data_IF_843777143624
#
_entry.id   IF_843777143624
#
_cell.length_a   1.000
_cell.length_b   1.000
_cell.length_c   1.000
_cell.angle_alpha   90.00
_cell.angle_beta   90.00
_cell.angle_gamma   90.00
#
_symmetry.space_group_name_H-M   'P 1'
#
loop_
_entity.id
_entity.type
_entity.pdbx_description
1 polymer ?
#
# COMPACT_ATOMS: atom_id res chain seq x y z
N UNK A 1 -30.69 6.22 26.33
CA UNK A 1 -30.05 7.48 25.08
C UNK A 1 -29.00 6.87 24.38
N UNK A 2 -28.87 7.25 23.07
CA UNK A 2 -27.80 6.99 22.41
C UNK A 2 -26.64 8.19 22.67
N UNK A 3 -25.56 8.28 23.26
CA UNK A 3 -24.85 9.00 23.64
C UNK A 3 -23.39 9.32 22.23
N UNK A 4 -24.28 10.35 21.76
CA UNK A 4 -23.49 10.84 20.42
C UNK A 4 -21.74 11.02 20.79
N UNK A 5 -20.82 10.63 20.82
CA UNK A 5 -19.14 11.46 20.88
C UNK A 5 -19.08 11.63 20.09
N UNK A 6 -17.82 12.35 19.95
CA UNK A 6 -17.32 13.18 18.46
C UNK A 6 -16.72 12.31 17.83
N UNK A 7 -17.07 12.22 16.33
CA UNK A 7 -16.09 11.53 15.46
C UNK A 7 -14.67 12.67 14.51
N UNK A 8 -13.71 11.72 14.47
CA UNK A 8 -12.58 12.39 13.81
C UNK A 8 -13.04 12.37 12.42
N UNK A 9 -12.25 13.38 11.44
CA UNK A 9 -11.99 13.31 10.07
C UNK A 9 -11.29 12.48 8.99
N UNK A 10 -10.87 11.13 9.59
CA UNK A 10 -9.91 10.09 9.02
C UNK A 10 -10.94 8.83 8.70
N UNK A 11 -12.41 9.04 9.22
CA UNK A 11 -13.12 7.57 9.58
C UNK A 11 -13.53 7.55 7.94
N UNK A 12 -12.86 8.34 7.03
CA UNK A 12 -13.12 8.20 5.47
C UNK A 12 -12.18 7.20 4.84
N UNK A 13 -11.16 7.01 5.45
CA UNK A 13 -10.19 6.26 4.68
C UNK A 13 -10.65 4.86 5.10
N UNK A 14 -10.81 3.90 6.69
CA UNK A 14 -11.24 3.19 6.67
C UNK A 14 -12.39 2.57 5.89
N UNK A 15 -13.59 3.35 5.41
CA UNK A 15 -14.55 3.10 4.71
C UNK A 15 -14.23 2.94 3.52
N UNK A 16 -13.47 3.74 2.70
CA UNK A 16 -12.88 3.52 1.36
C UNK A 16 -12.49 2.07 1.50
N UNK A 17 -11.20 1.51 1.98
CA UNK A 17 -10.99 0.29 2.30
C UNK A 17 -12.08 -0.63 2.26
N UNK A 18 -12.78 -0.57 2.98
CA UNK A 18 -14.10 -1.53 2.95
C UNK A 18 -15.03 -1.72 1.67
N UNK A 19 -15.05 -0.23 1.34
CA UNK A 19 -16.06 -0.33 0.05
C UNK A 19 -15.36 -0.54 -1.06
N UNK A 20 -14.08 -0.56 -1.48
CA UNK A 20 -13.03 -0.93 -2.57
C UNK A 20 -13.37 -2.72 -2.08
N UNK A 21 -14.33 -3.47 -3.28
CA UNK A 21 -14.42 -4.64 -3.14
C UNK A 21 -13.33 -5.34 -4.40
N UNK A 22 -12.49 -4.80 -5.31
CA UNK A 22 -11.47 -5.65 -5.28
C UNK A 22 -10.37 -5.73 -4.87
N UNK A 23 -10.03 -4.41 -3.67
CA UNK A 23 -8.82 -4.86 -2.60
C UNK A 23 -9.61 -5.88 -1.63
N UNK A 24 -10.74 -6.05 -1.22
CA UNK A 24 -11.15 -6.35 -0.04
C UNK A 24 -11.20 -8.00 -0.54
N UNK A 25 -11.79 -8.64 -1.77
CA UNK A 25 -11.57 -9.74 -2.10
C UNK A 25 -10.74 -10.52 -2.45
N UNK A 26 -9.13 -9.54 -3.11
CA UNK A 26 -7.95 -9.99 -3.37
C UNK A 26 -7.11 -10.57 -1.89
N UNK A 27 -7.72 -9.29 -1.02
CA UNK A 27 -7.27 -9.86 0.19
C UNK A 27 -7.91 -11.19 0.92
N UNK A 28 -9.05 -11.38 0.78
CA UNK A 28 -9.99 -12.23 1.46
C UNK A 28 -8.83 -13.61 0.77
N UNK A 29 -9.23 -13.94 -0.38
CA UNK A 29 -8.74 -14.76 -1.43
C UNK A 29 -7.55 -15.20 -0.76
N UNK A 30 -6.39 -14.37 -0.71
CA UNK A 30 -5.24 -14.95 -0.02
C UNK A 30 -4.88 -15.11 1.06
N UNK A 31 -6.19 -14.39 2.29
CA UNK A 31 -6.10 -14.83 3.70
C UNK A 31 -6.41 -16.58 3.43
N UNK A 32 -7.49 -16.73 2.78
CA UNK A 32 -8.25 -18.02 2.24
C UNK A 32 -6.94 -19.29 2.09
N UNK A 33 -6.09 -18.75 1.45
CA UNK A 33 -5.17 -19.30 0.67
C UNK A 33 -3.94 -19.93 1.83
N UNK A 34 -3.83 -18.94 3.09
CA UNK A 34 -2.32 -18.56 3.75
C UNK A 34 -2.99 -18.72 4.82
N UNK A 35 -4.07 -19.23 5.78
CA UNK A 35 -4.40 -19.20 7.25
C UNK A 35 -4.65 -20.33 7.10
N UNK A 36 -4.32 -21.26 8.14
CA UNK A 36 -4.62 -22.81 8.32
C UNK A 36 -5.85 -22.75 9.65
N UNK A 37 -6.43 -23.83 10.14
CA UNK A 37 -6.80 -24.25 11.09
C UNK A 37 -6.03 -24.09 12.31
N UNK A 38 -6.05 -23.56 13.44
CA UNK A 38 -5.17 -23.07 14.63
C UNK A 38 -4.18 -22.31 14.51
N UNK A 39 -4.17 -21.39 13.53
CA UNK A 39 -2.89 -20.31 13.25
C UNK A 39 -3.53 -19.48 14.25
N UNK A 40 -2.18 -18.76 14.78
CA UNK A 40 -2.07 -16.99 15.34
C UNK A 40 -1.74 -16.20 14.48
N UNK A 41 -2.78 -15.43 14.24
CA UNK A 41 -2.19 -14.46 13.71
C UNK A 41 -2.46 -12.64 13.85
N UNK A 42 -1.42 -12.07 13.31
CA UNK A 42 -1.64 -10.48 14.24
C UNK A 42 -1.64 -9.80 12.60
N UNK A 43 -2.70 -9.23 13.03
CA UNK A 43 -3.43 -7.76 11.94
C UNK A 43 -3.00 -6.33 12.43
N UNK A 44 -1.54 -6.06 11.68
CA UNK A 44 -0.97 -5.15 11.71
C UNK A 44 -1.18 -3.50 11.59
N UNK A 45 -2.29 -2.72 11.99
CA UNK A 45 -3.22 -2.12 11.76
C UNK A 45 -4.57 -2.37 11.24
N UNK A 46 -5.70 -2.71 12.00
CA UNK A 46 -6.75 -3.24 11.61
C UNK A 46 -7.78 -2.51 11.15
N UNK A 47 -7.77 -1.04 11.09
CA UNK A 47 -8.82 -0.68 10.67
C UNK A 47 -9.83 -0.70 11.12
N UNK A 48 -10.91 -1.12 9.91
CA UNK A 48 -12.36 -1.51 10.26
C UNK A 48 -12.43 -2.79 10.97
N UNK A 49 -11.47 -3.66 10.77
CA UNK A 49 -11.37 -5.30 11.52
C UNK A 49 -11.83 -6.13 9.98
N UNK A 50 -11.88 -5.67 8.90
CA UNK A 50 -12.61 -7.02 7.94
C UNK A 50 -11.47 -7.85 7.61
N UNK A 51 -9.91 -7.62 7.74
CA UNK A 51 -8.95 -8.28 7.12
C UNK A 51 -8.86 -9.17 8.43
N UNK A 52 -8.93 -8.84 10.27
CA UNK A 52 -8.68 -9.45 11.12
C UNK A 52 -10.24 -10.82 11.55
N UNK A 53 -11.16 -10.35 10.89
CA UNK A 53 -12.59 -11.00 10.95
C UNK A 53 -12.32 -12.16 9.60
N UNK A 54 -11.67 -12.44 8.73
CA UNK A 54 -11.26 -12.51 7.43
C UNK A 54 -10.52 -14.00 7.98
N UNK A 55 -9.34 -13.57 8.71
CA UNK A 55 -8.39 -14.49 9.27
C UNK A 55 -8.80 -15.21 10.00
N UNK A 56 -10.12 -14.98 10.99
CA UNK A 56 -10.40 -15.35 11.81
C UNK A 56 -11.49 -16.49 11.13
N UNK A 57 -12.17 -16.36 10.39
CA UNK A 57 -13.11 -16.83 9.04
C UNK A 57 -12.30 -18.05 8.45
N UNK A 58 -11.19 -17.64 8.33
CA UNK A 58 -10.15 -19.00 7.49
C UNK A 58 -9.54 -19.83 8.57
N UNK A 59 -9.81 -19.84 9.89
CA UNK A 59 -9.63 -20.87 10.99
C UNK A 59 -8.32 -20.22 11.75
N UNK A 60 -7.89 -19.38 11.54
CA UNK A 60 -7.29 -19.10 12.60
C UNK A 60 -7.90 -19.00 14.17
N UNK A 61 -7.56 -19.49 15.16
CA UNK A 61 -7.04 -20.02 16.32
C UNK A 61 -7.75 -18.36 16.88
N UNK A 62 -6.73 -17.61 17.02
CA UNK A 62 -6.66 -16.40 17.52
C UNK A 62 -5.99 -15.21 16.78
N UNK A 63 -6.46 -14.23 16.44
CA UNK A 63 -6.01 -12.70 15.90
C UNK A 63 -5.50 -11.86 16.93
N UNK A 64 -4.54 -10.92 16.95
CA UNK A 64 -4.47 -9.99 17.13
C UNK A 64 -4.85 -8.73 16.44
N UNK A 65 -5.38 -7.86 16.78
CA UNK A 65 -5.90 -6.96 15.81
C UNK A 65 -5.69 -5.58 16.56
N UNK A 66 -4.35 -5.19 15.83
CA UNK A 66 -3.87 -3.60 16.38
C UNK A 66 -4.47 -2.02 15.65
N UNK A 67 -4.58 -1.67 16.83
CA UNK A 67 -5.47 -0.30 16.33
C UNK A 67 -4.35 1.01 17.33
N UNK A 68 -4.14 1.60 16.19
CA UNK A 68 -3.63 3.02 17.13
C UNK A 68 -4.36 4.33 17.31
N UNK A 69 -5.44 4.93 16.08
CA UNK A 69 -6.40 5.05 16.21
C UNK A 69 -7.57 4.76 17.14
N UNK A 70 -7.23 5.95 18.18
CA UNK A 70 -8.33 6.15 19.70
C UNK A 70 -9.98 5.71 19.14
N UNK A 71 -10.01 6.21 18.07
CA UNK A 71 -11.76 6.64 17.43
C UNK A 71 -12.23 5.57 16.58
N UNK A 72 -11.16 4.52 15.82
CA UNK A 72 -11.56 3.42 15.14
C UNK A 72 -11.34 2.06 16.23
N UNK A 73 -10.42 1.97 17.20
CA UNK A 73 -10.22 1.37 18.05
C UNK A 73 -11.91 0.96 19.10
N UNK A 74 -12.50 2.33 19.89
CA UNK A 74 -13.69 2.30 20.49
C UNK A 74 -14.61 1.72 20.14
N UNK A 75 -14.39 1.20 18.26
CA UNK A 75 -16.12 0.54 18.18
C UNK A 75 -15.65 -0.63 17.53
N UNK A 76 -14.35 -1.31 17.38
CA UNK A 76 -13.84 -2.51 16.66
C UNK A 76 -14.20 -3.24 17.75
N UNK A 77 -14.36 -3.54 19.28
CA UNK A 77 -15.13 -4.21 19.99
C UNK A 77 -16.15 -4.53 19.74
N UNK A 78 -17.45 -3.69 19.43
CA UNK A 78 -18.62 -3.61 19.28
C UNK A 78 -18.82 -4.56 18.10
N UNK A 79 -17.63 -4.24 17.21
CA UNK A 79 -17.43 -4.77 15.53
C UNK A 79 -17.39 -5.99 15.39
N UNK A 80 -16.66 -6.62 16.27
CA UNK A 80 -16.34 -8.51 16.52
C UNK A 80 -17.06 -8.79 17.33
N UNK A 81 -17.73 -8.35 18.17
CA UNK A 81 -19.20 -9.18 19.19
C UNK A 81 -20.32 -9.25 18.16
N UNK A 82 -21.00 -8.13 17.35
CA UNK A 82 -21.98 -8.50 16.84
C UNK A 82 -21.29 -9.11 15.62
N UNK A 83 -20.77 -9.95 15.31
CA UNK A 83 -20.06 -10.59 13.93
C UNK A 83 -19.85 -11.91 15.35
N UNK A 84 -19.93 -12.22 16.10
CA UNK A 84 -19.64 -13.39 17.27
C UNK A 84 -17.86 -14.10 16.78
N UNK A 85 -17.36 -12.91 16.53
CA UNK A 85 -15.54 -12.89 16.51
C UNK A 85 -14.84 -12.89 18.26
N UNK A 86 -15.08 -13.52 18.69
CA UNK A 86 -14.59 -13.51 20.13
C UNK A 86 -13.23 -14.36 20.12
N UNK A 87 -12.82 -14.45 19.41
CA UNK A 87 -11.20 -14.38 19.34
C UNK A 87 -10.42 -13.96 19.14
N UNK A 88 -10.99 -12.94 18.45
CA UNK A 88 -10.06 -11.43 17.92
C UNK A 88 -9.44 -10.27 19.46
N UNK A 89 -8.36 -10.57 19.71
CA UNK A 89 -7.98 -9.61 20.64
C UNK A 89 -7.69 -8.67 20.37
N UNK A 90 -8.20 -7.45 20.37
CA UNK A 90 -7.84 -6.21 20.32
C UNK A 90 -7.05 -5.09 20.82
N UNK A 91 -6.02 -4.43 20.31
CA UNK A 91 -4.83 -3.58 21.39
C UNK A 91 -5.06 -2.43 20.91
N UNK A 92 -5.12 -1.91 21.30
CA UNK A 92 -5.12 -0.05 21.21
C UNK A 92 -3.20 0.21 21.25
N UNK A 93 -2.40 -0.08 20.43
CA UNK A 93 -1.23 0.33 20.43
C UNK A 93 -0.63 0.33 19.26
N UNK A 94 0.62 1.07 19.06
CA UNK A 94 1.37 1.52 18.08
C UNK A 94 1.89 0.21 17.71
N UNK A 95 1.78 -0.59 16.41
CA UNK A 95 1.80 -1.36 15.91
C UNK A 95 3.86 -1.72 15.65
N UNK A 96 4.74 -0.42 15.65
CA UNK A 96 6.19 -0.17 15.03
C UNK A 96 6.86 -0.47 17.03
N UNK A 97 5.90 -0.66 17.61
CA UNK A 97 6.43 -0.90 19.28
C UNK A 97 5.55 -1.84 20.19
N UNK A 98 4.70 -2.05 19.66
CA UNK A 98 4.01 -3.41 20.21
C UNK A 98 4.74 -3.84 20.81
N UNK A 99 4.39 -4.58 21.82
CA UNK A 99 4.81 -6.28 21.91
C UNK A 99 3.68 -7.38 22.27
N UNK A 100 4.05 -8.22 21.22
CA UNK A 100 3.16 -9.56 21.19
C UNK A 100 3.23 -10.63 22.25
N UNK A 101 2.25 -11.26 22.76
CA UNK A 101 2.51 -11.78 23.99
C UNK A 101 2.73 -13.46 23.44
N UNK A 102 2.68 -13.51 22.27
CA UNK A 102 2.94 -15.16 21.74
C UNK A 102 3.63 -15.12 20.60
N UNK A 103 4.22 -16.29 20.08
CA UNK A 103 4.90 -16.25 18.52
C UNK A 103 3.21 -16.73 17.76
N UNK A 104 3.63 -15.72 16.59
CA UNK A 104 2.38 -16.02 15.39
C UNK A 104 2.85 -16.72 13.90
N UNK A 105 1.86 -17.05 13.54
CA UNK A 105 2.16 -18.10 12.39
C UNK A 105 2.00 -16.88 11.21
N UNK A 106 1.16 -16.32 11.14
CA UNK A 106 0.97 -15.28 10.28
C UNK A 106 0.45 -13.85 10.29
N UNK A 107 1.13 -12.87 9.62
CA UNK A 107 1.36 -11.64 9.69
C UNK A 107 0.32 -11.17 8.49
N UNK A 108 -0.84 -10.72 8.46
CA UNK A 108 -1.89 -9.43 7.67
C UNK A 108 -1.55 -8.09 8.36
N UNK A 109 -1.34 -7.50 7.48
CA UNK A 109 -1.93 -6.01 7.45
C UNK A 109 -1.89 -5.13 6.35
N UNK A 110 -2.33 -3.86 6.04
CA UNK A 110 -2.60 -3.35 4.83
C UNK A 110 -1.91 -1.68 5.57
N UNK A 111 -0.92 -1.43 5.36
CA UNK A 111 -0.49 0.13 5.77
C UNK A 111 0.59 0.37 4.62
N UNK A 112 -0.04 0.11 3.68
CA UNK A 112 0.91 0.22 2.35
C UNK A 112 0.12 1.54 1.44
N UNK A 113 1.21 2.32 0.73
CA UNK A 113 1.03 3.24 -0.12
C UNK A 113 1.43 3.13 -1.44
N UNK A 114 1.64 3.95 -2.76
CA UNK A 114 2.04 3.89 -3.53
C UNK A 114 3.70 4.02 -3.39
N UNK A 115 4.66 3.28 -4.46
CA UNK A 115 6.04 3.43 -4.22
C UNK A 115 6.52 3.16 -2.95
N UNK A 116 5.97 2.62 -1.86
CA UNK A 116 6.03 2.71 0.03
C UNK A 116 6.40 4.35 0.30
N UNK A 117 6.01 5.04 -0.07
CA UNK A 117 6.61 6.64 0.11
C UNK A 117 5.67 7.03 1.34
N UNK A 118 4.88 6.71 2.06
CA UNK A 118 3.99 7.88 2.95
C UNK A 118 3.49 6.70 4.12
N UNK A 119 3.45 5.58 3.87
CA UNK A 119 3.00 4.58 5.27
C UNK A 119 3.93 3.84 5.39
N UNK A 120 3.58 3.44 7.14
CA UNK A 120 4.71 2.81 8.10
C UNK A 120 4.62 1.27 7.99
N UNK A 121 4.65 0.56 6.53
CA UNK A 121 4.51 -0.47 6.37
C UNK A 121 5.66 -1.46 7.20
N UNK A 122 6.70 -0.91 6.87
CA UNK A 122 8.24 -1.52 6.57
C UNK A 122 8.34 -1.39 8.53
N UNK A 123 8.19 -0.64 8.89
CA UNK A 123 8.71 -0.23 10.52
C UNK A 123 7.74 -1.54 11.63
N UNK A 124 6.43 -1.39 10.97
CA UNK A 124 5.23 -2.09 11.42
C UNK A 124 5.90 -3.44 11.28
N UNK A 125 6.19 -3.98 10.00
CA UNK A 125 6.82 -5.29 9.65
C UNK A 125 7.38 -5.58 10.86
N UNK A 126 8.99 -4.95 10.42
CA UNK A 126 10.18 -4.99 11.41
C UNK A 126 10.00 -5.18 13.20
N UNK A 127 8.88 -4.58 13.77
CA UNK A 127 8.63 -4.87 14.45
C UNK A 127 8.15 -5.91 14.97
N UNK A 128 6.91 -6.89 14.32
CA UNK A 128 6.04 -8.01 14.28
C UNK A 128 6.86 -8.57 13.61
N UNK A 129 7.85 -8.82 13.19
CA UNK A 129 8.79 -10.22 12.74
C UNK A 129 9.62 -10.68 13.81
N UNK A 130 9.85 -10.18 15.00
CA UNK A 130 10.39 -10.45 15.95
C UNK A 130 9.41 -11.23 16.89
N UNK A 131 8.50 -11.70 16.61
CA UNK A 131 7.18 -12.44 17.63
C UNK A 131 6.85 -13.92 16.38
N UNK A 132 7.56 -13.94 15.20
CA UNK A 132 7.41 -14.80 14.41
C UNK A 132 7.87 -16.19 15.00
N UNK A 133 7.47 -17.76 14.58
CA UNK A 133 7.80 -18.86 14.80
C UNK A 133 8.25 -19.08 13.49
N UNK A 134 9.02 -20.42 13.29
CA UNK A 134 9.97 -20.76 11.65
C UNK A 134 8.59 -20.92 10.94
N UNK A 135 8.99 -20.50 9.88
CA UNK A 135 7.73 -20.39 8.65
C UNK A 135 6.19 -19.83 9.27
N UNK A 136 7.23 -18.95 9.66
CA UNK A 136 5.88 -18.11 9.30
C UNK A 136 5.48 -17.09 7.98
N UNK A 137 4.01 -16.96 7.87
CA UNK A 137 3.56 -16.42 6.45
C UNK A 137 3.35 -14.78 6.58
N UNK A 138 4.32 -14.01 5.82
CA UNK A 138 3.67 -12.32 5.82
C UNK A 138 2.54 -12.48 4.66
N UNK A 139 1.52 -12.38 4.99
CA UNK A 139 0.19 -12.04 3.82
C UNK A 139 0.87 -11.28 2.48
N UNK A 140 0.93 -10.13 2.37
CA UNK A 140 1.75 -8.77 1.90
C UNK A 140 3.08 -9.70 1.77
N UNK A 141 3.94 -10.77 0.47
CA UNK A 141 5.13 -10.84 0.78
C UNK A 141 5.94 -10.01 0.03
N UNK A 142 6.08 -9.80 -1.19
CA UNK A 142 6.57 -8.62 -1.85
C UNK A 142 6.20 -7.65 -2.30
N UNK A 143 6.64 -6.52 -2.34
CA UNK A 143 6.20 -5.00 -2.73
C UNK A 143 6.95 -4.87 -3.97
N UNK A 144 6.55 -4.63 -5.15
CA UNK A 144 7.45 -3.92 -6.13
C UNK A 144 6.84 -2.70 -6.85
N UNK A 145 7.94 -1.80 -6.88
CA UNK A 145 7.97 -0.12 -7.26
C UNK A 145 7.96 0.07 -8.30
N UNK A 146 7.35 0.38 -9.60
CA UNK A 146 7.80 0.52 -11.16
C UNK A 146 7.61 1.80 -11.53
N UNK A 147 7.69 2.45 -12.66
CA UNK A 147 8.33 3.84 -13.22
C UNK A 147 8.01 3.47 -14.54
N UNK A 148 7.46 4.85 -15.31
CA UNK A 148 7.12 4.72 -16.10
C UNK A 148 6.95 6.63 -16.71
N UNK A 149 7.35 6.93 -18.05
CA UNK A 149 7.29 8.09 -18.09
C UNK A 149 5.24 8.56 -19.21
N UNK A 150 5.06 9.09 -18.97
CA UNK A 150 3.32 9.35 -19.23
C UNK A 150 2.90 10.53 -19.72
N UNK A 151 2.13 10.51 -20.98
CA UNK A 151 1.45 12.19 -20.82
C UNK A 151 -0.07 12.30 -19.92
N UNK A 152 -0.34 12.88 -19.37
CA UNK A 152 -1.41 13.25 -18.85
C UNK A 152 -2.27 14.54 -18.56
N UNK A 153 -3.55 14.44 -18.22
CA UNK A 153 -4.54 15.72 -18.06
C UNK A 153 -3.66 16.37 -17.05
N UNK A 154 -3.36 18.21 -17.34
CA UNK A 154 -2.89 18.73 -16.49
C UNK A 154 -4.01 20.04 -16.81
N UNK A 155 -4.74 20.04 -17.73
CA UNK A 155 -5.51 21.49 -18.10
C UNK A 155 -7.13 21.38 -17.49
N UNK A 156 -7.58 21.94 -16.33
CA UNK A 156 -8.80 22.14 -16.23
C UNK A 156 -9.09 22.96 -16.06
N UNK A 157 -10.26 23.71 -16.62
CA UNK A 157 -11.31 24.95 -16.51
C UNK A 157 -10.51 26.05 -17.29
N UNK A 158 -9.44 25.61 -18.03
CA UNK A 158 -8.41 26.35 -18.99
C UNK A 158 -7.46 26.65 -18.59
N UNK A 159 -6.91 26.64 -17.05
CA UNK A 159 -5.69 26.52 -16.76
C UNK A 159 -4.81 24.93 -16.25
N UNK A 160 -3.99 25.84 -15.99
CA UNK A 160 -2.37 24.49 -15.73
C UNK A 160 -2.11 24.46 -14.25
N UNK A 161 -2.29 23.26 -13.97
CA UNK A 161 -2.14 22.17 -12.51
C UNK A 161 -0.77 21.32 -12.67
N UNK A 162 0.21 21.29 -12.80
CA UNK A 162 1.59 20.82 -13.01
C UNK A 162 1.61 20.55 -11.02
N UNK A 163 0.67 19.76 -10.77
CA UNK A 163 0.47 19.23 -9.45
C UNK A 163 0.66 17.37 -9.38
N UNK A 164 1.34 17.17 -8.03
CA UNK A 164 1.21 15.59 -7.66
C UNK A 164 0.03 15.33 -7.79
N UNK A 165 -0.73 14.10 -8.76
CA UNK A 165 -2.03 13.75 -8.37
C UNK A 165 -2.20 12.05 -8.42
N UNK A 166 -3.37 11.49 -8.14
CA UNK A 166 -3.31 10.28 -8.18
C UNK A 166 -3.86 9.94 -9.39
N UNK A 167 -4.13 8.16 -10.26
CA UNK A 167 -4.92 8.13 -11.24
C UNK A 167 -5.98 7.08 -10.41
N UNK A 168 -6.74 7.61 -9.61
CA UNK A 168 -8.10 6.92 -9.12
C UNK A 168 -8.54 6.13 -10.39
N UNK A 169 -8.61 5.04 -9.66
CA UNK A 169 -9.19 3.43 -10.43
C UNK A 169 -10.72 4.00 -10.60
N UNK A 170 -11.45 3.83 -12.11
CA UNK A 170 -12.60 4.16 -12.16
C UNK A 170 -12.75 5.49 -12.96
N UNK A 171 -11.75 5.88 -12.89
CA UNK A 171 -12.04 7.71 -13.09
C UNK A 171 -11.06 8.14 -14.56
N UNK A 172 -12.02 7.80 -15.57
CA UNK A 172 -11.64 7.94 -17.06
C UNK A 172 -10.91 9.30 -17.32
N UNK A 173 -11.61 10.71 -16.82
CA UNK A 173 -11.05 11.71 -16.95
C UNK A 173 -9.48 11.65 -16.25
N UNK A 174 -9.04 10.84 -15.31
CA UNK A 174 -7.96 11.21 -14.82
C UNK A 174 -6.96 9.98 -15.36
N UNK A 175 -7.30 9.65 -16.63
CA UNK A 175 -6.44 8.49 -16.77
C UNK A 175 -5.03 9.08 -17.46
N UNK A 176 -3.82 8.68 -17.44
CA UNK A 176 -2.85 8.98 -18.10
C UNK A 176 -2.41 7.80 -19.70
N UNK A 177 -1.47 8.57 -20.23
CA UNK A 177 -1.00 7.77 -21.23
C UNK A 177 0.43 7.20 -21.62
N UNK A 178 0.65 6.14 -21.53
CA UNK A 178 2.07 5.83 -21.11
C UNK A 178 2.81 6.30 -22.97
N UNK A 179 4.18 6.49 -22.57
CA UNK A 179 5.03 7.37 -23.27
C UNK A 179 6.41 6.43 -23.28
N UNK A 180 6.65 5.79 -22.40
CA UNK A 180 7.68 4.58 -22.08
C UNK A 180 7.33 3.43 -22.00
N UNK A 181 8.13 1.92 -21.90
CA UNK A 181 7.82 0.84 -21.08
C UNK A 181 7.91 1.39 -19.61
N UNK A 182 7.39 0.55 -19.00
CA UNK A 182 7.70 0.38 -17.36
C UNK A 182 8.78 -0.02 -16.86
N UNK A 183 9.38 0.08 -16.02
CA UNK A 183 10.60 -0.88 -15.39
C UNK A 183 10.50 -0.71 -14.00
N UNK A 184 10.86 -1.47 -13.25
CA UNK A 184 10.80 -1.92 -11.80
C UNK A 184 12.20 -1.19 -11.50
N UNK A 185 11.90 -0.40 -9.96
CA UNK A 185 13.42 0.36 -9.45
C UNK A 185 13.66 0.12 -7.97
N UNK A 186 12.50 -0.58 -7.36
CA UNK A 186 12.52 -0.90 -5.91
C UNK A 186 11.52 -2.04 -5.64
N UNK A 187 12.34 -2.92 -4.42
CA UNK A 187 11.22 -4.58 -4.43
C UNK A 187 11.55 -4.44 -2.54
N UNK A 188 10.66 -4.71 -2.12
CA UNK A 188 11.20 -5.14 -0.49
C UNK A 188 10.28 -6.35 -0.46
N UNK A 189 11.14 -7.27 0.69
CA UNK A 189 10.27 -8.56 0.63
C UNK A 189 9.49 -8.03 2.27
N UNK A 190 8.57 -8.48 2.42
CA UNK A 190 8.35 -8.62 4.10
C UNK A 190 8.35 -9.38 4.80
N UNK A 191 9.02 -10.27 4.41
CA UNK A 191 9.31 -11.56 4.82
C UNK A 191 10.69 -11.70 5.91
N UNK A 192 11.09 -10.29 5.92
CA UNK A 192 12.24 -10.47 6.29
C UNK A 192 12.83 -8.84 7.23
N UNK A 193 13.70 -8.30 8.01
CA UNK A 193 13.70 -7.18 8.14
C UNK A 193 14.32 -6.47 7.50
N UNK A 194 13.99 -5.49 6.86
CA UNK A 194 14.72 -4.73 6.17
C UNK A 194 15.42 -3.50 6.68
N UNK A 195 16.46 -3.28 6.81
CA UNK A 195 17.61 -2.33 7.20
C UNK A 195 17.30 -0.55 6.70
N UNK A 196 17.50 0.29 7.15
CA UNK A 196 17.74 1.98 7.10
C UNK A 196 18.25 2.08 5.78
N UNK A 197 19.30 1.21 5.82
CA UNK A 197 20.09 0.96 3.92
C UNK A 197 19.34 0.72 3.08
N UNK A 198 18.74 -0.28 3.22
CA UNK A 198 17.24 -1.20 2.18
C UNK A 198 16.44 -0.29 1.91
N UNK A 199 15.95 0.98 3.01
CA UNK A 199 15.14 1.37 2.52
C UNK A 199 15.45 2.88 1.79
N UNK A 200 16.20 3.12 1.30
CA UNK A 200 17.19 4.35 0.78
C UNK A 200 16.97 3.92 -0.84
N UNK A 201 16.12 4.56 -1.80
CA UNK A 201 16.12 4.74 -3.03
C UNK A 201 16.95 5.39 -3.80
N UNK A 202 17.84 5.37 -4.49
CA UNK A 202 18.54 6.17 -5.09
C UNK A 202 18.56 5.46 -6.50
N UNK A 203 17.72 5.78 -7.60
CA UNK A 203 18.14 5.21 -8.59
C UNK A 203 18.05 6.26 -9.94
N UNK A 204 18.61 5.70 -10.84
CA UNK A 204 18.60 6.30 -12.55
C UNK A 204 18.24 5.31 -13.64
N UNK A 205 17.11 5.72 -14.38
CA UNK A 205 16.51 4.65 -15.39
C UNK A 205 16.91 5.04 -16.56
N UNK A 206 16.83 4.38 -17.45
CA UNK A 206 17.04 4.83 -19.16
C UNK A 206 15.77 4.36 -19.24
N UNK A 207 14.55 4.99 -19.44
CA UNK A 207 13.60 4.92 -20.44
C UNK A 207 13.71 5.00 -21.87
N UNK A 208 13.26 4.17 -22.57
CA UNK A 208 12.80 4.05 -24.08
C UNK A 208 11.18 4.53 -24.34
N UNK A 209 11.12 5.95 -25.22
CA UNK A 209 9.78 5.88 -26.00
C UNK A 209 9.41 5.17 -26.64
N UNK A 210 8.42 4.28 -26.92
CA UNK A 210 7.55 3.25 -27.27
C UNK A 210 6.52 4.00 -28.46
N UNK A 211 6.53 5.59 -28.79
CA UNK A 211 5.62 5.84 -29.89
C UNK A 211 5.79 7.55 -29.43
N UNK A 212 6.25 8.06 -30.72
CA UNK A 212 5.96 9.96 -30.67
C UNK A 212 4.77 10.52 -29.38
N UNK A 213 5.24 11.97 -29.13
CA UNK A 213 4.11 12.50 -28.52
C UNK A 213 5.04 13.46 -27.41
N UNK A 214 4.14 13.51 -25.95
CA UNK A 214 4.65 14.33 -25.45
C UNK A 214 4.40 13.81 -23.80
N UNK A 215 5.69 13.75 -23.07
CA UNK A 215 5.81 13.24 -21.87
C UNK A 215 5.35 14.36 -20.81
N UNK A 216 4.76 14.69 -19.89
CA UNK A 216 4.69 15.68 -18.93
C UNK A 216 4.42 14.91 -17.36
N UNK A 217 4.59 13.99 -17.24
CA UNK A 217 4.46 13.32 -15.85
C UNK A 217 5.05 11.85 -16.00
N UNK A 218 6.17 11.82 -14.89
CA UNK A 218 6.39 9.90 -14.27
C UNK A 218 5.57 10.23 -13.73
N UNK A 219 4.82 8.56 -14.08
CA UNK A 219 4.36 7.48 -12.77
C UNK A 219 4.85 6.87 -12.38
N UNK A 220 4.55 6.53 -10.79
CA UNK A 220 4.70 5.64 -10.30
C UNK A 220 3.64 4.63 -9.73
N UNK A 221 3.88 3.60 -10.51
CA UNK A 221 2.87 2.23 -10.10
C UNK A 221 3.49 1.16 -9.19
N UNK A 222 2.54 0.31 -8.63
CA UNK A 222 2.69 -0.71 -7.61
C UNK A 222 2.34 -1.91 -7.53
N UNK A 223 3.02 -3.16 -7.42
CA UNK A 223 2.82 -4.68 -7.36
C UNK A 223 2.86 -4.92 -5.86
N UNK A 224 1.78 -5.69 -5.63
CA UNK A 224 1.87 -6.41 -4.62
C UNK A 224 1.59 -8.03 -4.82
N UNK A 225 2.80 -9.08 -4.06
CA UNK A 225 2.95 -10.74 -4.43
C UNK A 225 2.64 -10.75 -2.62
N UNK A 226 1.30 -11.39 -2.90
CA UNK A 226 0.83 -12.06 -1.37
C UNK A 226 1.65 -13.43 -1.55
N UNK A 227 1.38 -14.17 0.12
CA UNK A 227 2.24 -15.53 0.78
C UNK A 227 1.45 -16.67 -0.17
N UNK A 228 0.74 -16.37 -1.13
CA UNK A 228 0.01 -17.80 -2.20
C UNK A 228 0.68 -17.68 -3.70
N UNK A 229 1.77 -16.66 -3.80
CA UNK A 229 2.32 -16.20 -4.93
C UNK A 229 0.78 -15.22 -6.11
N UNK A 230 -0.42 -15.06 -5.78
CA UNK A 230 -0.96 -14.13 -6.77
C UNK A 230 -0.40 -12.53 -6.21
N UNK A 231 -0.81 -11.82 -7.62
CA UNK A 231 -1.02 -10.37 -7.64
C UNK A 231 -1.83 -9.46 -7.99
N UNK A 232 -1.40 -8.44 -7.06
CA UNK A 232 -2.89 -7.36 -7.12
C UNK A 232 -1.66 -6.14 -7.64
N UNK A 233 -2.50 -5.71 -8.25
CA UNK A 233 -1.94 -4.22 -8.59
C UNK A 233 -3.16 -2.75 -7.64
N UNK A 234 -3.24 -1.14 -8.37
CA UNK A 234 -3.64 -0.66 -7.57
C UNK A 234 -5.53 -0.79 -7.50
N UNK A 235 -6.50 -0.52 -7.06
CA UNK A 235 -7.57 0.00 -7.00
C UNK A 235 -8.29 0.69 -5.83
N UNK A 236 -9.69 1.06 -5.98
CA UNK A 236 -10.29 2.11 -5.34
C UNK A 236 -9.54 2.93 -4.21
N UNK A 237 -8.78 1.87 -3.03
CA UNK A 237 -8.23 2.56 -1.95
C UNK A 237 -7.20 1.50 -1.66
N UNK A 238 -6.22 1.26 -2.33
CA UNK A 238 -5.20 0.74 -2.79
C UNK A 238 -4.27 0.94 -4.07
N UNK A 239 -3.14 1.44 -3.26
CA UNK A 239 -1.95 2.20 -4.19
C UNK A 239 -2.33 2.28 -5.26
N UNK A 240 -2.71 3.51 -5.72
CA UNK A 240 -3.25 4.17 -7.14
C UNK A 240 -1.97 4.80 -7.40
N UNK A 241 -2.00 4.09 -8.95
CA UNK A 241 -0.81 5.17 -9.39
C UNK A 241 -0.32 6.80 -9.21
N UNK A 242 0.55 7.25 -8.69
CA UNK A 242 1.09 8.43 -8.74
C UNK A 242 1.64 8.97 -10.07
N UNK A 243 1.23 10.40 -10.19
CA UNK A 243 2.24 11.15 -11.50
C UNK A 243 2.36 12.15 -10.86
N UNK A 244 4.21 12.22 -11.08
CA UNK A 244 4.53 13.30 -10.65
C UNK A 244 5.15 14.37 -11.74
N UNK A 245 4.47 15.60 -11.72
CA UNK A 245 4.44 16.73 -12.46
C UNK A 245 5.94 16.69 -13.69
N UNK A 246 5.99 16.77 -14.50
CA UNK A 246 7.87 17.41 -14.99
C UNK A 246 7.18 18.75 -16.10
N UNK A 247 8.05 18.90 -16.41
CA UNK A 247 8.24 19.73 -17.84
C UNK A 247 7.92 19.14 -19.09
N UNK A 248 6.97 19.65 -20.03
CA UNK A 248 6.48 19.41 -20.98
C UNK A 248 7.92 18.82 -22.05
N UNK A 249 7.77 17.44 -22.40
CA UNK A 249 8.86 17.04 -23.22
C UNK A 249 8.43 16.21 -24.48
N UNK A 250 8.89 16.80 -25.95
CA UNK A 250 8.52 15.86 -26.63
C UNK A 250 9.47 15.20 -27.22
N UNK A 251 8.85 13.43 -27.54
CA UNK A 251 9.57 12.46 -27.72
C UNK A 251 9.25 11.78 -29.17
N UNK A 252 10.34 10.90 -29.84
CA UNK A 252 9.85 10.03 -30.74
C UNK A 252 9.99 8.74 -30.09
N UNK A 253 9.84 8.21 -31.21
CA UNK A 253 9.52 6.51 -30.92
C UNK A 253 11.21 6.17 -31.21
N UNK A 254 11.66 5.50 -29.60
CA UNK A 254 13.05 5.08 -29.80
C UNK A 254 14.16 6.24 -29.06
N UNK A 255 13.35 7.48 -28.80
CA UNK A 255 13.99 8.61 -27.98
C UNK A 255 14.43 7.63 -26.39
N UNK A 256 15.39 8.16 -25.53
CA UNK A 256 16.17 7.67 -24.20
C UNK A 256 15.60 8.78 -23.85
N UNK A 257 14.61 7.84 -22.52
CA UNK A 257 14.43 9.39 -21.06
C UNK A 257 15.06 9.02 -19.83
N UNK A 258 16.40 9.88 -19.56
CA UNK A 258 17.00 9.33 -18.40
C UNK A 258 15.92 9.85 -17.09
N UNK A 259 15.53 8.95 -16.21
CA UNK A 259 14.88 9.48 -15.39
C UNK A 259 15.56 9.19 -14.24
N UNK A 260 15.33 10.22 -13.02
CA UNK A 260 16.20 10.21 -11.74
C UNK A 260 15.20 10.17 -10.93
N UNK A 261 15.48 9.19 -9.94
CA UNK A 261 14.59 8.94 -8.15
C UNK A 261 14.75 8.96 -6.69
N UNK A 262 14.88 9.56 -5.97
CA UNK A 262 14.92 8.89 -4.85
C UNK A 262 14.45 9.62 -3.49
N UNK A 263 14.70 8.57 -2.61
CA UNK A 263 13.55 8.69 -1.39
C UNK A 263 13.93 7.54 -0.51
N UNK A 264 13.08 8.05 0.67
CA UNK A 264 13.01 7.00 1.93
C UNK A 264 12.19 6.16 1.73
N UNK A 265 12.05 4.62 1.36
CA UNK A 265 10.39 3.60 1.69
C UNK A 265 10.60 4.22 3.24
N UNK A 266 8.43 4.45 3.37
CA UNK A 266 7.82 5.40 4.29
C UNK A 266 8.70 6.38 5.09
N UNK A 267 8.88 7.50 3.77
CA UNK A 267 9.75 8.36 4.45
C UNK A 267 8.53 9.85 4.93
N UNK A 268 7.78 9.19 4.00
CA UNK A 268 7.03 10.72 3.64
C UNK A 268 7.43 11.38 1.89
N UNK A 269 6.48 12.27 1.23
CA UNK A 269 6.47 12.83 -0.03
C UNK A 269 7.40 14.00 -0.04
N UNK A 270 8.01 14.40 1.26
CA UNK A 270 8.98 15.47 1.83
C UNK A 270 10.64 15.28 1.17
N UNK A 271 10.69 14.13 1.23
CA UNK A 271 11.93 13.52 1.17
C UNK A 271 12.13 13.05 -0.70
N UNK A 272 10.88 13.08 -1.43
CA UNK A 272 10.86 12.36 -2.82
C UNK A 272 11.65 13.81 -3.56
N UNK A 273 12.90 13.14 -4.21
CA UNK A 273 13.13 13.93 -5.56
C UNK A 273 13.17 13.38 -6.31
N UNK A 274 13.03 13.76 -7.83
CA UNK A 274 12.64 13.50 -9.28
C UNK A 274 13.08 14.36 -10.35
N UNK A 275 14.28 13.80 -11.10
CA UNK A 275 14.13 14.55 -12.34
C UNK A 275 13.66 13.36 -13.67
N UNK A 276 13.57 14.51 -14.85
CA UNK A 276 13.30 13.87 -15.85
C UNK A 276 14.23 14.39 -17.31
N UNK A 277 15.05 13.71 -17.87
CA UNK A 277 15.89 14.11 -18.90
C UNK A 277 16.24 13.55 -20.41
N UNK A 278 15.91 13.83 -21.42
CA UNK A 278 16.08 13.86 -22.75
C UNK A 278 17.34 14.13 -23.35
N UNK A 279 17.82 12.61 -23.59
CA UNK A 279 19.38 12.52 -24.01
C UNK A 279 19.07 13.37 -25.43
#
# INVERSE_FOLDING_TARGET
>A
MHETKEYWSMTEGVFNCLFDKERTEAFAKAIQNTVKEGDVVVDMGTGSGILAMLAAQAGAKKVYAIEFDENNYRNLEKVFKVNGFDQIVLLNEDVRSVEIPEKVDVIIGEMIATGLIEEQQIQAMNNILKYTNLGCKTLLKKYTNYIDCVYNKDQYYGLQFPIVRYEYSGESELESWPLTGKESYSVTDFSKITSEEERVVDKTLNLVAIKDGKINGIRISSETEFSDGTKFWGSFAYSYPIILPVEDVEVKEGDRIQVKISYVLCGGFNNLKYSLNKD
#
